data_IF_831150869677
#
_entry.id   IF_831150869677
#
_cell.length_a   1.000
_cell.length_b   1.000
_cell.length_c   1.000
_cell.angle_alpha   90.00
_cell.angle_beta   90.00
_cell.angle_gamma   90.00
#
_symmetry.space_group_name_H-M   'P 1'
#
loop_
_entity.id
_entity.type
_entity.pdbx_description
1 polymer ?
#
# COMPACT_ATOMS: atom_id res chain seq x y z
N UNK A 1 -19.13 -22.68 19.12
CA UNK A 1 -20.43 -22.56 18.40
C UNK A 1 -19.83 -22.52 16.89
N UNK A 2 -20.44 -23.78 15.86
CA UNK A 2 -20.45 -24.05 14.46
C UNK A 2 -21.70 -23.16 13.96
N UNK A 3 -21.49 -22.56 12.98
CA UNK A 3 -22.48 -21.62 12.14
C UNK A 3 -22.29 -22.35 10.84
N UNK A 4 -23.50 -22.70 10.68
CA UNK A 4 -23.09 -23.46 8.71
C UNK A 4 -22.46 -22.28 7.83
N UNK A 5 -23.71 -21.17 7.82
CA UNK A 5 -23.92 -20.19 7.13
C UNK A 5 -24.50 -19.00 8.13
N UNK A 6 -23.76 -17.81 7.46
CA UNK A 6 -24.17 -17.01 8.05
C UNK A 6 -24.22 -15.88 6.40
N UNK A 7 -25.53 -14.90 6.49
CA UNK A 7 -25.87 -14.49 5.21
C UNK A 7 -26.06 -13.00 5.41
N UNK A 8 -25.66 -11.75 5.19
CA UNK A 8 -25.89 -10.63 5.41
C UNK A 8 -26.44 -9.96 3.64
N UNK A 9 -27.68 -9.56 4.02
CA UNK A 9 -28.06 -8.88 2.26
C UNK A 9 -28.38 -7.55 2.07
N UNK A 10 -27.72 -6.31 1.37
CA UNK A 10 -28.59 -5.30 1.46
C UNK A 10 -28.93 -4.57 -0.32
N UNK A 11 -30.15 -4.51 -0.57
CA UNK A 11 -30.27 -4.45 -1.89
C UNK A 11 -29.52 -5.88 -2.98
N UNK A 12 -28.85 -4.74 -3.60
CA UNK A 12 -27.99 -6.25 -4.66
C UNK A 12 -26.32 -6.73 -3.91
N UNK A 13 -25.99 -6.12 -2.67
CA UNK A 13 -25.15 -6.21 -2.03
C UNK A 13 -25.12 -7.38 -0.99
N UNK A 14 -24.22 -8.74 -0.86
CA UNK A 14 -24.52 -9.50 0.35
C UNK A 14 -22.96 -9.68 0.32
N UNK A 15 -23.22 -10.76 1.93
CA UNK A 15 -21.81 -11.13 2.65
C UNK A 15 -22.25 -11.97 2.60
N UNK A 16 -21.56 -13.09 2.62
CA UNK A 16 -21.98 -14.91 3.11
C UNK A 16 -20.53 -15.49 3.56
N UNK A 17 -21.05 -16.13 4.82
CA UNK A 17 -19.77 -16.60 5.20
C UNK A 17 -20.29 -17.98 5.83
N UNK A 18 -19.81 -18.94 5.48
CA UNK A 18 -19.92 -20.44 5.90
C UNK A 18 -18.58 -21.06 6.49
N UNK A 19 -19.00 -22.16 7.38
CA UNK A 19 -18.58 -22.50 8.29
C UNK A 19 -17.25 -22.37 9.28
N UNK A 20 -18.27 -20.96 10.23
CA UNK A 20 -17.58 -20.25 10.86
C UNK A 20 -17.62 -20.53 12.34
N UNK A 21 -16.29 -21.02 12.76
CA UNK A 21 -16.21 -21.30 14.29
C UNK A 21 -16.02 -20.65 15.27
N UNK A 22 -16.51 -20.21 16.48
CA UNK A 22 -16.25 -18.76 17.34
C UNK A 22 -15.45 -20.14 18.56
N UNK A 23 -14.64 -19.65 19.15
CA UNK A 23 -14.19 -20.04 20.42
C UNK A 23 -13.50 -18.47 20.71
N UNK A 24 -14.24 -18.65 22.25
CA UNK A 24 -14.24 -17.62 23.35
C UNK A 24 -14.31 -16.27 22.35
N UNK A 25 -15.94 -16.19 22.21
CA UNK A 25 -16.86 -14.69 21.33
C UNK A 25 -15.64 -14.10 20.21
N UNK A 26 -14.67 -15.04 19.74
CA UNK A 26 -13.91 -14.57 18.58
C UNK A 26 -14.12 -15.51 17.14
N UNK A 27 -14.29 -15.10 16.21
CA UNK A 27 -13.95 -16.21 15.00
C UNK A 27 -12.59 -16.88 14.69
N UNK A 28 -12.85 -18.25 15.39
CA UNK A 28 -11.59 -18.98 15.20
C UNK A 28 -11.14 -19.59 14.06
N UNK A 29 -12.01 -19.98 13.06
CA UNK A 29 -11.53 -20.27 11.85
C UNK A 29 -13.29 -20.03 10.93
N UNK A 30 -13.08 -20.03 9.81
CA UNK A 30 -13.75 -20.01 8.54
C UNK A 30 -13.93 -20.86 7.41
N UNK A 31 -14.67 -21.28 6.60
CA UNK A 31 -14.32 -21.91 5.54
C UNK A 31 -14.11 -20.80 3.98
N UNK A 32 -15.36 -20.51 3.84
CA UNK A 32 -15.65 -19.29 3.13
C UNK A 32 -15.91 -18.05 3.16
N UNK A 33 -15.60 -16.89 2.56
CA UNK A 33 -16.35 -16.04 2.67
C UNK A 33 -16.48 -15.19 1.15
N UNK A 34 -17.67 -15.06 0.63
CA UNK A 34 -17.98 -13.95 -0.61
C UNK A 34 -18.62 -13.31 -0.31
N UNK A 35 -17.90 -12.28 -0.87
CA UNK A 35 -18.67 -10.59 -0.71
C UNK A 35 -18.65 -9.98 -2.48
N UNK A 36 -19.79 -9.90 -2.23
CA UNK A 36 -20.30 -9.06 -3.51
C UNK A 36 -20.66 -7.41 -2.92
N UNK A 37 -20.37 -6.41 -3.46
CA UNK A 37 -21.08 -5.37 -3.55
C UNK A 37 -21.05 -4.29 -3.86
N UNK A 38 -21.98 -3.30 -4.16
CA UNK A 38 -22.52 -2.09 -4.93
C UNK A 38 -22.14 -0.79 -4.72
N UNK A 39 -21.82 -0.01 -5.18
CA UNK A 39 -21.61 1.37 -4.38
C UNK A 39 -22.42 2.45 -5.99
N UNK A 40 -23.44 3.37 -5.97
CA UNK A 40 -24.33 3.68 -6.83
C UNK A 40 -24.02 2.95 -7.66
N UNK A 41 -25.02 1.74 -7.72
CA UNK A 41 -25.63 1.02 -8.62
C UNK A 41 -24.15 0.15 -9.77
N UNK A 42 -22.79 0.61 -9.22
CA UNK A 42 -21.58 -0.28 -9.36
C UNK A 42 -21.55 -1.11 -8.78
N UNK A 43 -20.56 -2.29 -9.30
CA UNK A 43 -20.32 -3.26 -8.62
C UNK A 43 -18.96 -2.65 -8.19
N UNK A 44 -18.70 -3.17 -7.09
CA UNK A 44 -17.02 -2.30 -6.59
C UNK A 44 -16.56 -3.69 -5.66
N UNK A 45 -17.18 -4.91 -5.16
CA UNK A 45 -16.41 -5.86 -4.99
C UNK A 45 -17.05 -7.17 -5.42
N UNK A 46 -16.76 -8.00 -5.93
CA UNK A 46 -16.76 -9.62 -6.10
C UNK A 46 -15.79 -10.13 -6.11
N UNK A 47 -15.40 -10.91 -4.52
CA UNK A 47 -14.76 -11.80 -4.73
C UNK A 47 -15.14 -13.10 -3.19
N UNK A 48 -14.39 -13.82 -3.65
CA UNK A 48 -14.53 -15.31 -2.23
C UNK A 48 -12.98 -15.27 -1.57
N UNK A 49 -12.77 -15.33 -0.56
CA UNK A 49 -12.08 -16.08 0.37
C UNK A 49 -12.23 -17.74 0.79
N UNK A 50 -11.47 -18.37 0.42
CA UNK A 50 -11.39 -19.63 0.61
C UNK A 50 -10.37 -19.91 1.60
N UNK A 51 -10.68 -20.28 2.78
CA UNK A 51 -9.73 -20.84 3.92
C UNK A 51 -9.54 -22.35 4.08
N UNK A 52 -9.38 -22.91 3.17
CA UNK A 52 -8.47 -24.50 3.48
C UNK A 52 -6.94 -25.05 4.12
N UNK A 53 -6.04 -25.74 3.06
CA UNK A 53 -4.90 -25.93 3.50
C UNK A 53 -3.78 -24.59 3.32
N UNK A 54 -4.65 -23.52 2.60
CA UNK A 54 -4.02 -21.98 2.21
C UNK A 54 -5.14 -20.97 2.35
N UNK A 55 -5.00 -19.95 2.39
CA UNK A 55 -5.99 -19.01 1.99
C UNK A 55 -6.27 -18.85 0.26
N UNK A 56 -6.89 -18.77 0.01
CA UNK A 56 -7.43 -18.26 -1.64
C UNK A 56 -8.10 -17.17 -1.64
N UNK A 57 -7.78 -16.16 -2.26
CA UNK A 57 -8.73 -15.14 -2.31
C UNK A 57 -8.53 -14.72 -4.18
N UNK A 58 -10.23 -14.67 -4.66
CA UNK A 58 -10.25 -14.77 -5.98
C UNK A 58 -11.18 -14.03 -6.01
N UNK A 59 -11.23 -13.06 -7.26
CA UNK A 59 -12.39 -12.55 -7.45
C UNK A 59 -12.57 -11.42 -9.29
N UNK A 60 -13.45 -11.17 -9.35
CA UNK A 60 -13.20 -10.35 -10.47
C UNK A 60 -12.70 -8.66 -10.39
N UNK A 61 -13.91 -8.14 -9.07
CA UNK A 61 -13.02 -6.39 -8.40
C UNK A 61 -12.89 -6.68 -7.12
N UNK A 62 -12.05 -6.06 -6.68
CA UNK A 62 -12.08 -5.33 -5.75
C UNK A 62 -11.96 -3.59 -5.51
N UNK A 63 -12.46 -3.38 -4.64
CA UNK A 63 -11.89 -1.94 -3.80
C UNK A 63 -11.32 -1.80 -3.20
N UNK A 64 -10.16 -1.32 -3.30
CA UNK A 64 -8.71 -0.80 -2.67
C UNK A 64 -8.79 0.82 -2.36
N UNK A 65 -9.80 1.40 -2.52
CA UNK A 65 -9.28 2.67 -2.95
C UNK A 65 -9.14 3.24 -0.60
N UNK A 66 -9.80 2.71 0.04
CA UNK A 66 -9.80 2.47 1.52
C UNK A 66 -9.10 1.67 2.03
N UNK A 67 -8.27 0.75 1.90
CA UNK A 67 -7.49 -0.12 1.99
C UNK A 67 -6.60 0.37 3.14
N UNK A 68 -5.53 1.67 2.64
CA UNK A 68 -4.29 1.99 3.43
C UNK A 68 -4.92 2.44 4.77
N UNK A 69 -6.51 3.13 4.51
CA UNK A 69 -7.32 4.02 5.87
C UNK A 69 -7.69 2.42 7.04
N UNK A 70 -8.32 1.33 6.13
CA UNK A 70 -8.14 -0.06 7.31
C UNK A 70 -7.03 -0.54 8.15
N UNK A 71 -6.14 -0.78 7.13
CA UNK A 71 -4.75 -1.04 7.52
C UNK A 71 -4.13 -0.37 8.88
N UNK A 72 -4.14 1.17 9.22
CA UNK A 72 -4.39 2.05 10.10
C UNK A 72 -4.52 1.68 11.14
N UNK A 73 -5.58 1.37 11.16
CA UNK A 73 -6.66 1.39 12.32
C UNK A 73 -5.86 0.15 13.54
N UNK A 74 -5.75 0.19 14.67
CA UNK A 74 -5.15 -0.08 16.23
C UNK A 74 -5.71 -1.90 15.70
N UNK A 75 -7.29 -1.52 15.88
CA UNK A 75 -8.16 -3.16 15.92
C UNK A 75 -7.27 -4.08 14.66
N UNK A 76 -7.51 -3.41 13.60
CA UNK A 76 -7.02 -4.87 12.73
C UNK A 76 -5.62 -5.19 12.71
N UNK A 77 -5.12 -5.14 13.96
CA UNK A 77 -3.66 -5.74 14.35
C UNK A 77 -4.09 -7.02 15.16
N UNK A 78 -5.00 -7.20 15.89
CA UNK A 78 -5.21 -8.35 16.73
C UNK A 78 -5.94 -9.56 16.39
N UNK A 79 -6.77 -8.93 14.97
CA UNK A 79 -7.38 -10.11 14.42
C UNK A 79 -6.47 -11.02 13.54
N UNK A 80 -5.27 -11.02 13.26
CA UNK A 80 -4.36 -11.85 12.61
C UNK A 80 -3.31 -11.98 13.60
N UNK A 81 -3.28 -12.07 14.59
CA UNK A 81 -2.20 -12.13 15.30
C UNK A 81 -1.38 -13.72 15.30
N UNK A 82 -2.43 -14.70 15.42
CA UNK A 82 -2.15 -16.05 15.42
C UNK A 82 -2.53 -16.65 14.33
N UNK A 83 -2.41 -16.19 13.01
CA UNK A 83 -2.58 -16.35 11.70
C UNK A 83 -0.97 -17.20 10.78
N UNK A 84 -1.17 -18.28 10.56
CA UNK A 84 -0.04 -18.91 10.07
C UNK A 84 -0.35 -19.41 8.84
N UNK A 85 -0.17 -19.07 8.00
CA UNK A 85 -0.92 -19.80 6.86
C UNK A 85 0.06 -18.76 4.94
N UNK A 86 -0.15 -20.36 4.25
CA UNK A 86 0.00 -19.63 2.45
C UNK A 86 -1.31 -18.98 2.23
N UNK A 87 -0.71 -17.98 1.11
CA UNK A 87 -1.85 -16.72 0.97
C UNK A 87 -1.78 -16.88 -0.72
N UNK A 88 -2.85 -17.22 -1.24
CA UNK A 88 -2.78 -16.57 -2.68
C UNK A 88 -4.04 -15.85 -3.00
N UNK A 89 -3.33 -14.81 -3.99
CA UNK A 89 -4.98 -13.55 -4.12
C UNK A 89 -4.47 -13.09 -5.64
N UNK A 90 -5.72 -13.57 -6.35
CA UNK A 90 -5.86 -12.91 -8.05
C UNK A 90 -7.17 -12.17 -7.97
N UNK A 91 -7.10 -10.95 -8.77
CA UNK A 91 -8.14 -10.46 -9.41
C UNK A 91 -7.81 -9.90 -10.26
N UNK A 92 -9.29 -10.20 -11.09
CA UNK A 92 -8.93 -9.60 -12.60
C UNK A 92 -8.78 -7.58 -12.51
N UNK A 93 -9.52 -7.51 -11.37
CA UNK A 93 -9.51 -5.66 -11.47
C UNK A 93 -9.31 -5.07 -10.17
N UNK A 94 -8.42 -4.06 -9.38
CA UNK A 94 -8.78 -3.62 -8.18
C UNK A 94 -8.80 -2.17 -8.33
N UNK A 95 -9.72 -1.86 -7.53
CA UNK A 95 -9.43 -0.24 -7.82
C UNK A 95 -8.77 0.12 -7.18
N UNK A 96 -7.55 0.95 -7.14
CA UNK A 96 -6.12 1.54 -6.09
C UNK A 96 -7.28 2.91 -5.90
N UNK A 97 -6.64 3.55 -4.87
CA UNK A 97 -6.74 5.09 -4.65
C UNK A 97 -6.86 5.91 -6.27
N UNK A 98 -7.47 7.26 -6.18
CA UNK A 98 -7.76 8.04 -7.39
C UNK A 98 -8.56 7.48 -8.15
N UNK A 99 -9.06 6.16 -8.39
CA UNK A 99 -10.41 5.14 -9.43
C UNK A 99 -8.94 5.08 -10.45
N UNK A 100 -7.57 4.90 -10.23
CA UNK A 100 -7.10 4.39 -10.95
C UNK A 100 -6.90 2.76 -10.67
N UNK A 101 -6.60 1.96 -12.05
CA UNK A 101 -6.93 0.32 -12.15
C UNK A 101 -5.66 -0.24 -12.08
N UNK A 102 -5.98 -1.34 -11.08
CA UNK A 102 -4.93 -2.35 -11.29
C UNK A 102 -5.15 -3.82 -11.77
N UNK A 103 -5.10 -4.31 -13.01
CA UNK A 103 -5.26 -5.02 -13.66
C UNK A 103 -4.20 -6.37 -13.10
N UNK A 104 -5.04 -7.41 -13.20
CA UNK A 104 -4.47 -8.80 -13.50
C UNK A 104 -3.34 -9.20 -12.19
N UNK A 105 -3.89 -8.62 -11.21
CA UNK A 105 -3.04 -9.00 -9.78
C UNK A 105 -3.19 -10.24 -9.30
N UNK A 106 -1.68 -10.59 -9.13
CA UNK A 106 -1.50 -11.68 -8.66
C UNK A 106 -0.81 -11.77 -7.37
N UNK A 107 -0.74 -12.39 -6.03
CA UNK A 107 -0.10 -12.35 -5.33
C UNK A 107 0.00 -13.74 -4.53
N UNK A 108 1.81 -14.36 -4.55
CA UNK A 108 2.03 -15.16 -3.55
C UNK A 108 2.57 -15.24 -2.53
N UNK A 109 2.21 -15.58 -1.14
CA UNK A 109 2.65 -14.99 0.29
C UNK A 109 2.72 -15.87 1.05
N UNK A 110 2.94 -15.69 2.05
CA UNK A 110 3.20 -16.67 3.43
C UNK A 110 3.11 -15.45 4.49
N UNK A 111 2.23 -15.57 5.23
CA UNK A 111 1.13 -15.08 6.50
C UNK A 111 2.24 -15.68 7.97
N UNK A 112 2.89 -15.39 8.85
CA UNK A 112 3.25 -16.35 9.86
C UNK A 112 2.96 -15.37 11.03
N UNK A 113 1.90 -15.59 12.26
CA UNK A 113 1.98 -14.47 13.42
C UNK A 113 1.14 -13.08 12.83
N UNK A 114 0.24 -13.45 11.82
CA UNK A 114 -0.29 -12.07 11.57
C UNK A 114 0.46 -11.34 10.41
N UNK A 115 2.03 -11.74 10.25
CA UNK A 115 2.94 -10.77 9.71
C UNK A 115 3.40 -11.69 7.99
N UNK A 116 3.16 -10.97 7.00
CA UNK A 116 3.44 -10.94 5.90
C UNK A 116 5.16 -11.25 6.13
N UNK A 117 5.44 -12.58 5.64
CA UNK A 117 7.05 -12.94 5.73
C UNK A 117 7.73 -13.44 4.26
N UNK A 118 6.74 -13.61 3.32
CA UNK A 118 6.78 -13.73 2.23
C UNK A 118 5.72 -12.93 1.15
N UNK A 119 6.33 -12.36 -0.31
CA UNK A 119 5.21 -11.85 -0.98
C UNK A 119 6.11 -11.66 -2.22
N UNK A 120 5.22 -12.37 -3.14
CA UNK A 120 5.85 -11.81 -4.64
C UNK A 120 4.40 -11.87 -5.13
N UNK A 121 4.70 -10.46 -5.69
CA UNK A 121 3.16 -10.06 -6.72
C UNK A 121 3.37 -9.47 -7.74
N UNK A 122 2.37 -9.52 -8.24
CA UNK A 122 2.46 -8.56 -9.90
C UNK A 122 1.22 -8.30 -10.56
N UNK A 123 0.88 -6.82 -10.74
CA UNK A 123 -0.05 -6.20 -11.25
C UNK A 123 0.38 -5.52 -12.27
N UNK A 124 -0.51 -4.78 -13.09
CA UNK A 124 -0.57 -4.14 -14.44
C UNK A 124 -1.54 -2.61 -14.28
N UNK A 125 -0.79 -1.58 -14.63
CA UNK A 125 -2.15 -0.37 -14.60
C UNK A 125 -2.44 -0.01 -15.73
N UNK A 126 -1.97 -0.97 -17.18
CA UNK A 126 -2.20 -0.59 -18.33
C UNK A 126 -0.89 0.23 -18.98
N UNK A 127 -0.59 0.08 -20.26
CA UNK A 127 0.61 1.29 -21.29
C UNK A 127 1.61 0.34 -20.98
N UNK A 128 2.05 -0.83 -20.41
CA UNK A 128 3.21 -1.45 -19.84
C UNK A 128 3.49 -0.69 -18.66
N UNK A 129 2.59 -0.14 -17.85
CA UNK A 129 3.03 0.36 -16.42
C UNK A 129 2.70 -0.89 -15.39
N UNK A 130 3.58 -1.22 -14.56
CA UNK A 130 3.71 -2.60 -13.58
C UNK A 130 3.63 -1.97 -12.18
N UNK A 131 2.99 -3.11 -11.06
CA UNK A 131 3.01 -2.89 -9.73
C UNK A 131 3.89 -4.14 -9.53
N UNK A 132 5.22 -3.66 -8.99
CA UNK A 132 5.51 -5.34 -8.39
C UNK A 132 5.97 -5.07 -6.78
N UNK A 133 6.01 -6.19 -6.18
CA UNK A 133 5.79 -6.58 -4.84
C UNK A 133 6.84 -7.32 -4.28
N UNK A 134 7.59 -7.45 -3.66
CA UNK A 134 8.35 -8.64 -3.36
C UNK A 134 9.00 -8.41 -2.04
N UNK A 135 8.74 -9.46 -1.23
CA UNK A 135 8.90 -9.89 0.32
C UNK A 135 10.13 -10.79 0.95
N UNK A 136 11.09 -10.93 0.97
CA UNK A 136 12.20 -12.36 1.60
C UNK A 136 11.80 -11.98 3.09
N UNK A 137 12.13 -13.59 3.51
CA UNK A 137 12.53 -13.05 4.87
C UNK A 137 13.96 -14.25 4.79
N UNK A 138 15.02 -13.77 5.61
CA UNK A 138 16.15 -14.12 5.58
C UNK A 138 16.62 -14.68 7.40
N UNK A 139 16.02 -15.99 7.61
CA UNK A 139 15.91 -16.21 8.58
C UNK A 139 17.53 -16.70 9.54
N UNK A 140 18.32 -16.46 9.10
CA UNK A 140 20.12 -16.68 9.20
C UNK A 140 20.09 -15.56 10.37
N UNK A 141 20.10 -14.24 9.28
CA UNK A 141 19.81 -12.82 10.32
C UNK A 141 18.70 -12.46 10.84
N UNK A 142 17.89 -13.07 10.94
CA UNK A 142 16.60 -12.39 11.39
C UNK A 142 16.12 -10.93 10.72
N UNK A 143 16.13 -10.98 9.33
CA UNK A 143 15.84 -9.77 8.55
C UNK A 143 14.55 -10.09 7.47
N UNK A 144 14.29 -9.13 7.54
CA UNK A 144 13.10 -9.02 6.22
C UNK A 144 13.29 -8.10 5.14
N UNK A 145 13.31 -8.89 3.96
CA UNK A 145 13.53 -7.45 2.84
C UNK A 145 12.29 -7.17 2.10
N UNK A 146 11.86 -5.96 1.98
CA UNK A 146 10.60 -5.75 1.05
C UNK A 146 11.11 -4.89 0.10
N UNK A 147 10.48 -5.23 -1.15
CA UNK A 147 10.84 -3.84 -2.40
C UNK A 147 9.54 -3.89 -2.98
N UNK A 148 8.90 -2.41 -3.65
CA UNK A 148 7.96 -2.54 -4.35
C UNK A 148 8.24 -1.22 -5.41
N UNK A 149 8.17 -1.76 -6.53
CA UNK A 149 8.29 -1.15 -7.95
C UNK A 149 7.15 -0.73 -7.94
N UNK A 150 6.96 0.57 -9.36
CA UNK A 150 6.13 0.65 -9.74
C UNK A 150 5.99 1.87 -10.82
N UNK A 151 5.65 1.32 -11.91
CA UNK A 151 5.25 2.47 -12.65
C UNK A 151 4.44 3.66 -12.71
N UNK A 152 3.74 3.84 -11.97
CA UNK A 152 2.44 4.53 -11.36
C UNK A 152 2.75 4.60 -9.67
N UNK A 153 2.83 6.16 -9.56
CA UNK A 153 3.55 6.79 -8.05
C UNK A 153 2.37 7.13 -7.27
N UNK A 154 1.08 7.64 -7.97
CA UNK A 154 0.51 8.58 -7.11
C UNK A 154 -1.19 7.34 -6.68
N UNK A 155 -1.13 6.23 -6.92
CA UNK A 155 -1.84 5.59 -5.85
C UNK A 155 -1.54 4.98 -4.80
N UNK A 156 0.12 5.09 -4.29
CA UNK A 156 1.17 4.46 -3.76
C UNK A 156 0.71 5.56 -2.16
N UNK A 157 1.32 6.45 -2.97
CA UNK A 157 1.58 7.93 -1.87
C UNK A 157 0.50 8.65 -1.78
N UNK A 158 -0.73 8.67 -2.32
CA UNK A 158 -2.00 9.65 -1.67
C UNK A 158 -2.34 10.04 -0.32
N UNK A 159 -1.89 8.73 0.63
CA UNK A 159 -2.10 8.81 1.77
C UNK A 159 -0.93 9.59 2.88
N UNK A 160 0.01 10.10 2.23
CA UNK A 160 1.31 11.27 2.46
C UNK A 160 1.43 12.76 1.77
N UNK A 161 1.12 13.22 2.72
CA UNK A 161 0.53 15.32 2.17
C UNK A 161 1.46 15.66 1.56
N UNK A 162 3.30 14.83 1.94
CA UNK A 162 4.36 15.44 1.57
C UNK A 162 4.32 15.34 -0.19
N UNK A 163 3.83 14.10 -0.58
CA UNK A 163 3.48 13.94 -2.24
C UNK A 163 2.41 14.41 -2.73
N UNK A 164 2.01 15.58 -2.07
CA UNK A 164 0.77 16.34 -3.11
C UNK A 164 1.19 16.85 -3.64
N UNK A 165 0.51 16.75 -5.24
CA UNK A 165 1.08 17.52 -6.22
C UNK A 165 2.11 16.72 -6.98
N UNK A 166 2.39 15.51 -6.85
CA UNK A 166 3.11 14.94 -7.80
C UNK A 166 2.84 14.74 -8.70
N UNK A 167 3.33 14.04 -10.27
CA UNK A 167 2.52 13.71 -11.05
C UNK A 167 3.74 12.96 -11.88
N UNK A 168 3.00 11.87 -12.16
CA UNK A 168 4.18 11.26 -13.10
C UNK A 168 5.01 10.01 -12.15
N UNK A 169 6.21 9.87 -12.47
CA UNK A 169 7.37 9.46 -12.53
C UNK A 169 7.20 7.73 -11.57
N UNK A 170 8.36 7.36 -11.79
CA UNK A 170 8.42 6.02 -11.27
C UNK A 170 8.95 5.75 -10.10
N UNK A 171 8.40 4.81 -9.03
CA UNK A 171 8.99 4.16 -7.78
C UNK A 171 9.59 2.89 -7.82
N UNK A 172 10.83 3.48 -6.49
CA UNK A 172 11.35 2.38 -6.42
C UNK A 172 10.94 2.40 -4.35
N UNK A 173 10.85 1.16 -3.37
CA UNK A 173 11.07 1.10 -2.50
C UNK A 173 11.65 0.03 -1.91
N UNK A 174 12.39 0.45 -0.96
CA UNK A 174 13.38 -0.70 -0.24
C UNK A 174 13.40 -0.56 1.14
N UNK A 175 13.25 -1.30 1.81
CA UNK A 175 12.78 -1.88 3.26
C UNK A 175 13.78 -3.10 3.64
N UNK A 176 14.78 -3.02 4.79
CA UNK A 176 15.13 -3.76 5.58
C UNK A 176 14.76 -3.35 7.10
N UNK A 177 13.93 -5.08 7.66
CA UNK A 177 13.14 -4.75 8.90
C UNK A 177 13.72 -5.92 9.75
N UNK A 178 14.65 -5.73 10.57
CA UNK A 178 14.56 -6.37 12.00
C UNK A 178 14.11 -5.89 13.15
N UNK A 179 13.08 -6.92 13.64
CA UNK A 179 12.09 -6.53 14.93
C UNK A 179 11.08 -5.55 14.54
N UNK A 180 10.96 -4.68 15.30
CA UNK A 180 10.49 -3.52 15.11
C UNK A 180 11.13 -2.10 14.87
N UNK A 181 12.08 -2.12 14.30
CA UNK A 181 13.10 -1.41 13.15
C UNK A 181 12.79 -1.59 12.04
N UNK A 182 12.99 -0.34 11.09
CA UNK A 182 13.08 -0.87 9.54
C UNK A 182 13.84 0.52 8.99
N UNK A 183 14.62 0.05 8.33
CA UNK A 183 15.77 0.94 7.33
C UNK A 183 15.02 1.31 6.42
N UNK A 184 15.02 1.67 5.38
CA UNK A 184 13.93 2.42 3.93
C UNK A 184 14.68 3.31 3.32
N UNK A 185 14.39 3.11 2.08
CA UNK A 185 15.05 4.04 0.84
C UNK A 185 13.53 4.10 -0.17
N UNK A 186 13.38 5.06 -0.46
CA UNK A 186 12.35 5.42 -1.35
C UNK A 186 12.88 6.48 -2.65
N UNK A 187 12.76 5.75 -3.79
CA UNK A 187 13.26 6.63 -5.03
C UNK A 187 12.15 6.52 -6.14
N UNK A 188 11.97 8.21 -6.15
CA UNK A 188 10.83 8.30 -7.48
C UNK A 188 12.17 8.85 -8.66
N UNK A 189 11.87 8.63 -9.83
CA UNK A 189 12.19 9.14 -10.98
C UNK A 189 11.39 9.67 -12.05
N UNK A 190 11.91 10.86 -12.35
CA UNK A 190 11.15 11.22 -13.77
C UNK A 190 10.13 11.73 -13.52
N UNK A 191 9.62 12.78 -12.63
CA UNK A 191 8.34 13.14 -11.80
C UNK A 191 8.28 14.55 -12.13
N UNK A 192 7.70 15.24 -12.00
CA UNK A 192 7.14 16.72 -11.70
C UNK A 192 6.60 16.71 -10.65
N UNK A 193 6.38 17.78 -9.89
CA UNK A 193 5.76 18.55 -8.37
C UNK A 193 4.91 19.81 -9.09
N UNK A 194 3.38 20.17 -8.92
CA UNK A 194 2.54 20.90 -9.48
C UNK A 194 1.38 21.24 -8.62
N UNK A 195 1.45 22.41 -8.03
CA UNK A 195 0.98 22.83 -7.06
C UNK A 195 0.77 22.10 -5.63
N UNK A 196 1.82 21.64 -5.11
CA UNK A 196 2.33 21.35 -3.83
C UNK A 196 2.96 21.83 -3.00
N UNK A 197 1.44 22.81 -2.09
CA UNK A 197 1.54 23.57 -0.98
C UNK A 197 2.68 23.39 -0.47
N UNK A 198 2.96 22.41 -0.15
CA UNK A 198 4.68 21.57 0.87
C UNK A 198 5.86 22.29 0.30
N UNK A 199 5.88 21.91 -1.03
CA UNK A 199 7.14 22.42 -1.84
C UNK A 199 7.10 23.67 -2.22
N UNK A 200 6.33 24.39 -2.41
CA UNK A 200 5.95 25.68 -2.22
C UNK A 200 6.62 26.70 -1.40
N UNK A 201 6.31 26.18 0.15
CA UNK A 201 6.85 26.69 1.58
C UNK A 201 7.72 26.07 1.49
N UNK A 202 8.47 25.29 1.37
CA UNK A 202 9.76 24.85 1.59
C UNK A 202 10.44 25.80 0.82
N UNK A 203 10.71 26.00 -1.08
CA UNK A 203 11.05 27.10 -1.51
C UNK A 203 10.64 28.66 -1.06
N UNK A 204 9.87 28.53 -0.33
CA UNK A 204 9.75 29.99 0.05
C UNK A 204 10.50 30.38 1.45
N UNK A 205 11.02 29.44 2.20
CA UNK A 205 11.65 29.55 3.51
C UNK A 205 12.98 29.68 2.81
N UNK A 206 13.40 29.00 1.64
CA UNK A 206 14.97 29.02 1.07
C UNK A 206 15.01 30.24 0.08
N UNK A 207 14.37 31.13 0.30
CA UNK A 207 13.96 32.23 -0.83
C UNK A 207 14.07 32.21 -2.18
N UNK A 208 13.22 31.25 -2.76
CA UNK A 208 13.26 31.48 -3.93
C UNK A 208 12.10 31.53 -4.38
N UNK A 209 11.61 32.18 -4.50
CA UNK A 209 9.90 32.94 -4.81
C UNK A 209 9.64 33.00 -6.14
N UNK A 210 10.76 32.75 -7.05
CA UNK A 210 10.52 32.85 -8.17
C UNK A 210 10.22 31.42 -8.63
N UNK A 211 11.11 30.32 -8.27
CA UNK A 211 11.25 28.77 -8.34
C UNK A 211 9.48 28.38 -7.28
N UNK A 212 8.85 29.12 -6.86
CA UNK A 212 7.69 28.59 -5.95
C UNK A 212 6.74 28.97 -7.35
N UNK A 213 6.40 30.33 -7.84
CA UNK A 213 5.59 30.64 -8.68
C UNK A 213 5.34 29.69 -10.06
N UNK A 214 6.77 28.98 -10.47
CA UNK A 214 7.29 28.14 -11.77
C UNK A 214 6.09 26.74 -11.22
N UNK A 215 6.56 26.61 -9.77
CA UNK A 215 5.69 25.18 -9.03
C UNK A 215 4.59 25.65 -8.71
N UNK A 216 3.61 26.40 -9.07
CA UNK A 216 2.24 26.68 -9.18
C UNK A 216 1.58 26.48 -9.87
N UNK A 217 2.52 26.95 -11.13
CA UNK A 217 1.91 27.19 -12.60
C UNK A 217 2.04 25.87 -13.43
N UNK A 218 3.80 26.18 -13.78
CA UNK A 218 3.97 24.75 -14.79
C UNK A 218 4.60 23.61 -14.04
N UNK A 219 4.79 23.71 -12.87
CA UNK A 219 5.33 22.66 -12.25
C UNK A 219 7.32 22.67 -12.78
N UNK A 220 7.46 21.65 -10.95
CA UNK A 220 8.84 21.67 -11.32
C UNK A 220 9.48 20.20 -11.75
N UNK A 221 10.26 20.07 -12.36
CA UNK A 221 10.77 18.95 -13.22
C UNK A 221 12.07 18.52 -12.42
N UNK A 222 11.93 17.32 -11.74
CA UNK A 222 12.50 16.39 -10.93
C UNK A 222 13.42 15.25 -11.75
N UNK A 223 14.50 15.14 -12.02
CA UNK A 223 15.25 13.47 -12.62
C UNK A 223 15.13 12.50 -11.53
N UNK A 224 15.11 12.80 -10.02
CA UNK A 224 15.00 12.05 -9.04
C UNK A 224 15.16 12.76 -7.61
N UNK A 225 14.07 11.42 -7.01
CA UNK A 225 13.96 11.72 -5.71
C UNK A 225 14.09 11.04 -4.49
N UNK A 226 15.15 10.88 -3.87
CA UNK A 226 15.51 9.83 -3.02
C UNK A 226 15.67 10.35 -1.15
N UNK A 227 14.98 9.25 -0.59
CA UNK A 227 14.54 9.61 0.55
C UNK A 227 14.82 8.01 1.78
N UNK A 228 16.27 8.38 2.16
CA UNK A 228 16.43 7.66 3.48
C UNK A 228 15.80 7.61 4.67
N UNK A 229 15.31 6.54 5.28
CA UNK A 229 14.35 6.67 6.14
C UNK A 229 14.84 5.40 7.31
N UNK A 230 14.61 5.70 8.84
CA UNK A 230 14.71 4.85 9.65
C UNK A 230 13.32 5.31 10.60
N UNK A 231 12.62 4.07 10.78
CA UNK A 231 11.16 3.83 11.73
C UNK A 231 11.62 2.55 12.10
N UNK A 232 11.62 2.90 14.12
CA UNK A 232 10.94 2.55 14.92
C UNK A 232 9.50 2.41 15.30
N UNK A 233 9.21 1.77 16.91
CA UNK A 233 7.84 1.79 16.85
C UNK A 233 7.29 3.17 17.53
N UNK A 234 8.13 4.25 18.05
CA UNK A 234 7.15 5.57 18.25
C UNK A 234 7.89 6.56 17.29
N UNK A 235 8.62 6.61 16.02
CA UNK A 235 9.54 7.56 15.78
C UNK A 235 9.82 7.24 14.01
N UNK A 236 9.55 7.92 13.18
CA UNK A 236 9.66 8.08 11.93
C UNK A 236 10.91 9.16 11.53
N UNK A 237 12.66 8.61 11.73
CA UNK A 237 13.51 9.78 11.04
C UNK A 237 13.75 9.72 9.56
N UNK A 238 13.90 10.66 8.77
CA UNK A 238 14.17 11.28 7.69
C UNK A 238 15.49 11.22 7.56
N UNK A 239 16.77 10.62 7.38
CA UNK A 239 17.88 10.61 7.70
C UNK A 239 18.20 11.72 6.60
N UNK A 240 17.97 11.44 5.49
CA UNK A 240 18.22 12.20 4.14
C UNK A 240 17.13 12.34 3.33
N UNK A 241 17.28 13.44 2.40
CA UNK A 241 16.31 13.77 1.48
C UNK A 241 16.70 14.50 0.55
N UNK A 242 16.93 13.85 -0.48
CA UNK A 242 17.69 14.36 -1.88
C UNK A 242 16.96 14.52 -3.40
N UNK A 243 16.52 15.75 -3.59
CA UNK A 243 15.64 15.86 -5.11
C UNK A 243 16.63 16.45 -5.61
N UNK A 244 16.79 16.08 -7.29
CA UNK A 244 17.48 16.32 -8.54
C UNK A 244 16.85 16.65 -9.32
N UNK A 245 16.94 18.22 -9.53
CA UNK A 245 16.27 18.55 -11.05
C UNK A 245 16.92 19.31 -12.03
N UNK A 246 16.21 19.83 -13.05
CA UNK A 246 17.11 20.63 -14.00
C UNK A 246 17.30 22.05 -13.38
N UNK A 247 16.27 22.61 -12.90
CA UNK A 247 16.77 24.12 -12.40
C UNK A 247 16.61 24.07 -11.01
N UNK A 248 16.92 22.66 -9.96
CA UNK A 248 17.21 23.28 -8.76
C UNK A 248 17.60 21.84 -7.94
N UNK A 249 18.14 21.68 -7.34
CA UNK A 249 18.74 20.61 -6.12
C UNK A 249 17.95 21.01 -4.80
N UNK A 250 17.60 19.99 -3.90
CA UNK A 250 17.63 20.04 -2.47
C UNK A 250 17.80 19.12 -1.74
N UNK A 251 18.69 19.17 -0.81
CA UNK A 251 19.05 18.22 0.81
C UNK A 251 18.61 18.79 1.96
N UNK A 252 17.62 17.84 2.45
CA UNK A 252 17.19 17.98 3.40
C UNK A 252 17.59 16.51 4.61
N UNK A 253 17.21 16.32 5.96
CA UNK A 253 16.76 16.06 7.01
C UNK A 253 15.97 16.06 7.64
N UNK A 254 15.24 15.04 8.94
CA UNK A 254 14.28 15.67 9.82
C UNK A 254 13.68 14.68 10.63
N UNK A 255 12.68 14.45 11.27
CA UNK A 255 11.69 14.01 12.02
C UNK A 255 10.55 13.50 12.55
N UNK A 256 9.53 12.81 12.42
CA UNK A 256 8.76 12.63 12.79
C UNK A 256 8.17 11.47 14.04
N UNK A 257 7.18 12.51 14.80
CA UNK A 257 6.96 11.43 16.30
C UNK A 257 5.80 11.28 15.64
N UNK A 258 5.14 9.86 15.57
CA UNK A 258 4.14 9.09 15.82
C UNK A 258 2.96 8.83 16.93
#
# INVERSE_FOLDING_TARGET
ILIKELSFKEGKSSLILEGIKFSKEKISSFKNISVRTFNNKRENNDFIISNHKKIVIRGTQFDASNLAKFLKKKDSKNLLSNFTKDVEIDFANITVPLSEKLNNFKLIGKISKGKFIKISSKGDFGENNFLDISMKNDQKNNKQYLEIYSDVTKPLLTEYSFFKGLVGGKLLFSSVIEGNVSNSKLKIEEFKVVNAPGMVKLLSLADLGGLADLAEGEGLSFDTLEIKMEKNNSELKLNEIIAIGPSISVLMDGYQNQ
#
